data_IF_561283792165
#
_entry.id   IF_561283792165
#
_cell.length_a   1.000
_cell.length_b   1.000
_cell.length_c   1.000
_cell.angle_alpha   90.00
_cell.angle_beta   90.00
_cell.angle_gamma   90.00
#
_symmetry.space_group_name_H-M   'P 1'
#
loop_
_entity.id
_entity.type
_entity.pdbx_description
1 polymer ?
#
# COMPACT_ATOMS: atom_id res chain seq x y z
N UNK A 1 17.39 8.08 -9.11
CA UNK A 1 16.54 8.48 -8.52
C UNK A 1 16.60 7.79 -6.85
N UNK A 2 16.59 8.37 -6.05
CA UNK A 2 16.53 7.46 -4.66
C UNK A 2 15.28 6.79 -4.38
N UNK A 3 14.98 5.91 -4.60
CA UNK A 3 13.09 4.91 -4.22
C UNK A 3 13.35 4.70 -3.23
N UNK A 4 12.76 4.92 -1.84
CA UNK A 4 12.47 4.14 -0.86
C UNK A 4 11.34 3.17 -1.12
N UNK A 5 11.67 1.48 -0.57
CA UNK A 5 10.50 0.83 -0.56
C UNK A 5 9.99 0.90 0.62
N UNK A 6 8.68 1.10 0.91
CA UNK A 6 8.38 0.41 2.23
C UNK A 6 7.11 -0.48 2.15
N UNK A 7 7.35 -1.25 3.11
CA UNK A 7 6.05 -2.38 3.48
C UNK A 7 5.98 -2.48 5.03
N UNK A 8 5.38 -2.79 5.41
CA UNK A 8 4.56 -3.24 6.82
C UNK A 8 5.50 -4.08 7.53
N UNK A 9 6.28 -5.00 6.91
CA UNK A 9 6.48 -6.19 7.41
C UNK A 9 8.24 -6.96 6.75
N UNK A 10 9.17 -7.02 7.36
CA UNK A 10 10.41 -7.72 6.40
C UNK A 10 9.70 -8.31 5.17
N UNK A 11 9.41 -9.52 5.23
CA UNK A 11 8.93 -10.56 4.27
C UNK A 11 8.29 -9.88 3.21
N UNK A 12 7.52 -8.46 3.40
CA UNK A 12 7.06 -8.17 2.15
C UNK A 12 8.58 -7.40 1.25
N UNK A 13 9.35 -6.92 2.36
CA UNK A 13 10.49 -6.60 1.29
C UNK A 13 12.19 -7.35 0.47
N UNK A 14 12.02 -8.61 1.21
CA UNK A 14 13.39 -9.41 1.04
C UNK A 14 13.45 -9.63 -0.50
N UNK A 15 12.92 -8.82 -1.62
CA UNK A 15 13.17 -9.24 -3.04
C UNK A 15 13.81 -7.71 -3.62
N UNK A 16 14.43 -6.91 -2.61
CA UNK A 16 13.79 -5.64 -2.97
C UNK A 16 15.75 -5.36 -2.48
N UNK A 17 16.97 -6.15 -2.53
CA UNK A 17 18.10 -5.55 -1.32
C UNK A 17 19.06 -4.90 -1.73
N UNK A 18 18.86 -4.25 -2.83
CA UNK A 18 19.37 -3.46 -3.70
C UNK A 18 18.95 -2.04 -3.69
N UNK A 19 17.80 -2.09 -3.03
CA UNK A 19 17.10 -0.51 -2.71
C UNK A 19 17.29 -0.35 -1.24
N UNK A 20 16.84 0.76 -1.35
CA UNK A 20 16.59 1.69 0.10
C UNK A 20 15.27 0.01 0.81
N UNK A 21 15.20 0.38 2.15
CA UNK A 21 14.15 0.18 2.51
C UNK A 21 13.54 -0.06 3.83
N UNK A 22 12.03 -0.15 4.42
CA UNK A 22 11.94 0.58 5.19
C UNK A 22 10.52 -0.67 5.59
N UNK A 23 10.84 -1.09 6.70
CA UNK A 23 9.62 -2.16 7.27
C UNK A 23 9.03 -1.10 8.25
N UNK A 24 7.62 -0.56 8.22
CA UNK A 24 7.28 0.50 8.96
C UNK A 24 6.21 -0.15 10.04
N UNK A 25 5.92 -1.69 10.52
CA UNK A 25 5.23 -2.26 11.30
C UNK A 25 4.00 -2.42 11.04
N UNK A 26 2.88 -2.60 11.01
CA UNK A 26 1.54 -3.23 11.05
C UNK A 26 0.39 -2.17 11.73
N UNK A 27 -0.30 -1.69 10.64
CA UNK A 27 -1.18 -0.48 11.05
C UNK A 27 -0.84 0.89 10.70
N UNK A 28 -1.53 1.81 11.23
CA UNK A 28 -1.70 3.34 10.76
C UNK A 28 -0.79 3.88 11.14
N UNK A 29 -0.46 3.29 13.06
CA UNK A 29 0.49 4.57 14.14
C UNK A 29 1.11 4.04 13.60
N UNK A 30 1.84 3.12 13.71
CA UNK A 30 3.44 2.41 12.85
C UNK A 30 4.47 2.68 12.34
N UNK A 31 3.20 2.49 11.04
CA UNK A 31 3.31 3.25 9.80
C UNK A 31 3.95 4.37 9.41
N UNK A 32 2.80 5.25 10.17
CA UNK A 32 2.72 6.86 10.43
C UNK A 32 4.25 7.72 10.67
N UNK A 33 4.21 6.76 11.91
CA UNK A 33 5.71 7.18 12.80
C UNK A 33 7.01 6.85 12.30
N UNK A 34 6.54 5.78 11.95
CA UNK A 34 7.97 5.33 11.19
C UNK A 34 8.44 5.78 9.92
N UNK A 35 7.41 6.47 8.87
CA UNK A 35 7.67 6.79 7.60
C UNK A 35 7.87 8.25 8.02
N UNK A 36 7.20 8.99 8.69
CA UNK A 36 7.41 10.80 9.30
C UNK A 36 9.08 10.48 9.79
N UNK A 37 9.25 9.76 10.45
CA UNK A 37 10.76 9.87 11.37
C UNK A 37 11.88 9.66 10.43
N UNK A 38 11.11 8.20 9.71
CA UNK A 38 12.30 8.23 8.44
C UNK A 38 12.43 9.59 7.42
N UNK A 39 11.49 10.18 6.55
CA UNK A 39 11.18 11.46 6.12
C UNK A 39 12.07 12.55 6.19
N UNK A 40 11.79 12.76 7.25
CA UNK A 40 12.26 14.16 8.35
C UNK A 40 13.83 14.33 8.62
N UNK A 41 14.36 13.07 8.26
CA UNK A 41 15.81 12.85 8.15
C UNK A 41 16.68 13.36 6.90
N UNK A 42 16.12 12.55 5.96
CA UNK A 42 16.75 12.30 4.99
C UNK A 42 15.58 11.81 3.68
N UNK A 43 15.09 13.02 2.98
CA UNK A 43 14.03 12.69 2.20
C UNK A 43 14.45 11.94 0.81
N UNK A 44 13.59 10.68 0.46
CA UNK A 44 13.98 10.37 -0.73
C UNK A 44 13.58 10.63 -1.84
N UNK A 45 13.75 10.50 -3.33
CA UNK A 45 13.34 11.28 -4.43
C UNK A 45 11.83 10.73 -4.36
N UNK A 46 11.12 9.69 -4.19
CA UNK A 46 10.08 8.58 -4.36
C UNK A 46 10.19 7.58 -3.47
N UNK A 47 8.81 7.32 -2.92
CA UNK A 47 8.40 5.80 -2.19
C UNK A 47 7.54 5.28 -3.07
N UNK A 48 7.62 4.12 -3.03
CA UNK A 48 7.37 3.10 -3.25
C UNK A 48 6.44 2.06 -2.24
N UNK A 49 5.31 2.27 -2.33
CA UNK A 49 4.77 1.45 -0.38
C UNK A 49 4.53 0.39 -0.93
N UNK A 50 4.73 -0.69 -0.97
CA UNK A 50 4.05 -1.97 -1.10
C UNK A 50 3.48 -3.20 -0.12
N UNK A 51 2.75 -3.88 -0.36
CA UNK A 51 2.49 -4.74 0.29
C UNK A 51 1.50 -5.90 0.04
N UNK A 52 0.92 -6.59 1.16
CA UNK A 52 -0.49 -7.63 0.96
C UNK A 52 -1.88 -6.75 0.96
N UNK A 53 -2.66 -7.23 0.82
CA UNK A 53 -3.83 -6.24 0.99
C UNK A 53 -5.15 -7.64 1.38
N UNK A 54 -6.23 -7.56 1.61
CA UNK A 54 -7.53 -8.32 1.65
C UNK A 54 -8.52 -7.91 0.62
N UNK A 55 -9.20 -8.41 -0.11
CA UNK A 55 -10.10 -7.80 -1.40
C UNK A 55 -11.62 -8.63 -0.67
N UNK A 56 -12.74 -7.68 -0.92
CA UNK A 56 -13.73 -8.22 -1.03
C UNK A 56 -14.27 -9.26 -1.90
N UNK A 57 -14.91 -10.63 -1.95
CA UNK A 57 -15.59 -11.28 -3.40
C UNK A 57 -16.24 -10.32 -3.86
N UNK A 58 -16.76 -9.36 -4.07
CA UNK A 58 -17.63 -8.71 -4.63
C UNK A 58 -16.77 -7.66 -5.97
N UNK A 59 -15.51 -7.53 -5.64
CA UNK A 59 -14.47 -7.20 -6.43
C UNK A 59 -13.86 -7.54 -7.79
N UNK A 60 -14.22 -8.78 -7.94
CA UNK A 60 -14.14 -10.10 -8.95
C UNK A 60 -12.43 -9.95 -9.08
N UNK A 61 -11.69 -9.69 -7.49
CA UNK A 61 -10.00 -9.95 -7.40
C UNK A 61 -9.81 -11.42 -7.07
N UNK A 62 -8.91 -12.04 -7.59
CA UNK A 62 -8.41 -12.77 -6.97
C UNK A 62 -6.81 -12.90 -6.45
N UNK A 63 -6.78 -14.53 -5.21
CA UNK A 63 -5.01 -13.92 -4.79
C UNK A 63 -4.37 -13.69 -5.79
N UNK A 64 -3.57 -13.28 -5.96
CA UNK A 64 -2.31 -12.84 -6.54
C UNK A 64 -2.57 -11.56 -7.47
N UNK A 65 -3.73 -10.97 -7.56
CA UNK A 65 -4.21 -10.22 -8.02
C UNK A 65 -3.23 -8.71 -7.77
N UNK A 66 -2.72 -8.11 -8.95
CA UNK A 66 -2.21 -6.39 -8.25
C UNK A 66 -3.11 -5.48 -8.11
N UNK A 67 -3.31 -4.51 -7.50
CA UNK A 67 -3.79 -3.51 -7.34
C UNK A 67 -3.11 -2.27 -6.96
N UNK A 68 -3.04 -1.37 -7.87
CA UNK A 68 -2.46 0.53 -7.55
C UNK A 68 -3.04 0.73 -6.48
N UNK A 69 -3.11 1.21 -6.08
CA UNK A 69 -3.88 2.61 -5.17
C UNK A 69 -3.75 3.52 -5.52
N UNK A 70 -5.18 4.33 -6.35
CA UNK A 70 -5.67 5.06 -6.87
C UNK A 70 -5.47 6.29 -5.97
N UNK A 71 -6.55 5.84 -4.09
CA UNK A 71 -6.00 6.74 -3.13
C UNK A 71 -6.40 5.33 -2.26
N UNK A 72 -6.20 6.23 -0.68
CA UNK A 72 -6.01 5.44 0.68
C UNK A 72 -6.89 6.17 1.09
N UNK A 73 -7.77 5.47 1.67
CA UNK A 73 -8.86 5.78 2.56
C UNK A 73 -8.80 5.78 4.24
N UNK A 74 -8.96 6.75 5.10
CA UNK A 74 -9.18 5.72 6.51
C UNK A 74 -10.22 5.79 6.67
N UNK A 75 -10.70 4.01 7.16
CA UNK A 75 -11.89 4.02 7.35
C UNK A 75 -12.19 3.86 8.87
N UNK A 76 -11.24 4.32 9.79
CA UNK A 76 -11.53 3.88 11.10
C UNK A 76 -12.16 5.20 11.85
N UNK A 77 -12.55 6.26 10.74
CA UNK A 77 -12.33 7.50 11.26
C UNK A 77 -14.31 7.99 11.01
N UNK A 78 -14.30 8.76 11.72
CA UNK A 78 -16.14 8.91 11.46
C UNK A 78 -16.15 10.00 10.47
N UNK A 79 -17.40 9.03 9.03
CA UNK A 79 -17.32 10.60 8.29
C UNK A 79 -17.97 11.94 8.60
N UNK A 80 -17.84 13.02 8.20
CA UNK A 80 -18.85 13.97 8.55
C UNK A 80 -18.24 14.57 9.73
N UNK A 81 -16.93 14.90 10.12
CA UNK A 81 -16.15 15.83 10.56
C UNK A 81 -15.20 16.28 9.47
N UNK A 82 -15.65 18.09 9.51
CA UNK A 82 -15.09 18.71 8.37
C UNK A 82 -13.49 19.24 8.62
N UNK A 83 -12.65 18.54 9.55
CA UNK A 83 -11.53 18.82 9.42
C UNK A 83 -10.43 17.30 9.75
N UNK A 84 -11.24 16.26 9.70
CA UNK A 84 -10.86 15.09 9.42
C UNK A 84 -10.32 14.79 7.35
N UNK A 85 -9.19 14.85 7.54
CA UNK A 85 -8.62 14.34 6.50
C UNK A 85 -8.59 12.74 6.66
N UNK A 86 -9.54 11.96 5.58
CA UNK A 86 -9.84 10.75 5.64
C UNK A 86 -9.46 10.44 4.38
N UNK A 87 -9.20 10.70 3.23
CA UNK A 87 -8.25 10.20 1.49
C UNK A 87 -7.33 11.08 1.63
N UNK A 88 -6.25 10.51 1.03
CA UNK A 88 -5.23 10.39 0.84
C UNK A 88 -4.75 10.19 -0.81
N UNK A 89 -4.29 10.63 -1.63
CA UNK A 89 -3.87 10.51 -3.32
C UNK A 89 -2.44 10.01 -3.55
N UNK A 90 -2.34 9.46 -3.95
CA UNK A 90 -0.86 9.40 -4.71
C UNK A 90 -0.20 9.97 -5.71
N UNK A 91 0.95 10.57 -5.66
CA UNK A 91 1.61 11.37 -6.43
C UNK A 91 1.23 10.80 -7.86
N UNK A 92 0.29 12.48 -8.90
CA UNK A 92 -0.45 11.87 -9.96
C UNK A 92 0.81 11.42 -11.19
N UNK A 93 1.96 11.98 -11.33
CA UNK A 93 3.13 11.52 -12.00
C UNK A 93 3.42 9.73 -11.93
N UNK A 94 3.85 9.63 -10.50
CA UNK A 94 4.70 8.17 -10.20
C UNK A 94 3.23 7.26 -10.27
N UNK A 95 2.19 7.98 -10.17
CA UNK A 95 0.97 6.96 -10.15
C UNK A 95 0.77 6.48 -11.87
N UNK A 96 0.78 7.66 -12.76
CA UNK A 96 0.75 7.14 -13.97
C UNK A 96 1.82 6.29 -14.69
N UNK A 97 2.96 6.54 -14.16
CA UNK A 97 3.94 5.62 -14.76
C UNK A 97 4.28 4.53 -14.24
N UNK A 98 3.93 4.19 -12.83
CA UNK A 98 3.82 2.71 -12.24
C UNK A 98 2.44 2.31 -12.94
N UNK A 99 1.23 3.03 -13.39
CA UNK A 99 0.28 2.17 -14.18
C UNK A 99 0.69 1.79 -15.52
N UNK A 100 1.27 2.34 -16.35
CA UNK A 100 2.01 1.85 -17.54
C UNK A 100 3.22 0.67 -17.41
N UNK A 101 4.11 0.77 -16.46
CA UNK A 101 4.89 -0.27 -16.13
C UNK A 101 4.00 -1.41 -15.69
N UNK A 102 2.84 -1.50 -15.16
CA UNK A 102 1.88 -2.78 -15.23
C UNK A 102 0.45 -2.69 -15.42
N UNK A 103 0.78 -2.83 -16.68
CA UNK A 103 -0.82 -2.49 -17.71
C UNK A 103 -1.95 -3.66 -17.47
N UNK A 104 -2.07 -4.73 -16.58
CA UNK A 104 -2.75 -5.42 -16.17
C UNK A 104 -3.43 -5.41 -14.63
N UNK A 105 -2.27 -3.90 -13.64
CA UNK A 105 -2.99 -4.27 -12.47
C UNK A 105 -4.22 -3.35 -12.38
N UNK A 106 -4.93 -3.68 -11.91
CA UNK A 106 -6.28 -3.25 -11.16
C UNK A 106 -6.06 -1.43 -10.24
N UNK A 107 -6.71 -0.39 -10.75
CA UNK A 107 -6.19 0.66 -10.50
C UNK A 107 -7.47 0.84 -9.48
N UNK A 108 -7.94 1.30 -7.88
CA UNK A 108 -8.84 0.65 -7.17
C UNK A 108 -8.30 1.93 -6.07
N UNK A 109 -9.40 2.22 -5.47
CA UNK A 109 -9.30 2.75 -4.19
C UNK A 109 -8.50 1.63 -3.13
N UNK A 110 -7.67 1.54 -2.26
CA UNK A 110 -7.54 1.21 -0.96
C UNK A 110 -8.16 1.76 0.51
N UNK A 111 -9.17 1.38 1.40
CA UNK A 111 -8.92 1.08 2.06
C UNK A 111 -7.99 1.03 3.37
N UNK A 112 -7.58 1.88 4.29
CA UNK A 112 -6.61 1.58 5.31
C UNK A 112 -7.33 1.69 6.68
N UNK A 113 -7.26 0.73 7.61
CA UNK A 113 -7.85 -0.05 8.78
C UNK A 113 -6.78 -0.65 9.89
N UNK A 114 -6.92 -0.27 11.21
CA UNK A 114 -6.41 -1.04 12.10
C UNK A 114 -6.94 -2.22 12.50
N UNK A 115 -7.96 -2.96 11.74
CA UNK A 115 -7.63 -4.45 11.63
C UNK A 115 -8.66 -4.68 10.54
N UNK A 116 -8.83 -5.78 10.06
CA UNK A 116 -9.41 -7.11 9.25
C UNK A 116 -10.59 -6.97 9.14
N UNK A 117 -11.41 -6.80 8.10
CA UNK A 117 -12.66 -6.44 8.06
C UNK A 117 -13.48 -5.08 8.34
N UNK A 118 -12.52 -3.80 8.93
CA UNK A 118 -12.58 -2.36 8.79
C UNK A 118 -13.25 -1.48 8.03
N UNK A 119 -12.93 -1.65 6.76
CA UNK A 119 -13.60 -1.18 5.33
C UNK A 119 -14.77 -0.85 5.06
N UNK A 120 -15.15 -0.34 4.86
CA UNK A 120 -16.59 -0.37 4.57
C UNK A 120 -17.34 -0.15 3.08
N UNK A 121 -16.35 0.98 2.64
CA UNK A 121 -16.59 1.68 1.22
C UNK A 121 -15.67 1.34 0.43
N UNK A 122 -14.93 0.35 0.74
CA UNK A 122 -13.52 -0.23 -0.70
C UNK A 122 -13.58 -1.63 -0.68
N UNK A 123 -13.25 -2.41 -2.07
CA UNK A 123 -13.45 -3.57 -2.41
C UNK A 123 -11.81 -4.07 -1.96
N UNK A 124 -10.99 -3.24 -1.33
CA UNK A 124 -9.53 -3.89 -0.90
C UNK A 124 -9.49 -2.85 0.31
N UNK A 125 -8.89 -3.60 0.74
CA UNK A 125 -7.66 -3.00 2.45
C UNK A 125 -6.80 -3.68 2.66
N UNK A 126 -5.84 -2.68 2.95
CA UNK A 126 -4.51 -3.07 3.94
C UNK A 126 -4.79 -2.01 5.14
N UNK A 127 -3.67 -1.74 5.87
CA UNK A 127 -3.49 -1.91 7.04
C UNK A 127 -2.76 -0.03 7.26
N UNK A 128 -1.88 -0.17 6.30
CA UNK A 128 -0.59 1.24 6.22
C UNK A 128 -0.90 2.29 5.38
N UNK A 129 -2.19 2.05 4.39
CA UNK A 129 -1.74 3.02 2.78
C UNK A 129 -1.75 4.32 3.08
N UNK A 130 -2.72 4.51 3.98
CA UNK A 130 -3.17 6.26 4.12
C UNK A 130 -2.28 6.98 4.97
N UNK A 131 -1.96 6.33 6.08
CA UNK A 131 -0.94 6.79 6.69
C UNK A 131 0.73 6.66 6.06
N UNK A 132 1.18 5.99 5.47
CA UNK A 132 2.64 6.53 4.61
C UNK A 132 2.26 7.23 3.55
N UNK A 133 1.22 7.04 2.82
CA UNK A 133 0.89 8.20 1.74
C UNK A 133 0.83 9.95 2.34
N UNK A 134 0.01 10.19 3.62
CA UNK A 134 -0.10 11.13 4.84
C UNK A 134 1.38 11.73 4.92
N UNK A 135 1.69 10.63 5.48
CA UNK A 135 3.33 10.92 5.77
C UNK A 135 4.41 11.93 4.90
N UNK A 136 4.21 11.16 3.60
CA UNK A 136 4.67 11.37 2.49
C UNK A 136 4.12 12.85 1.74
N UNK A 137 2.95 12.85 1.61
CA UNK A 137 2.37 13.91 1.21
C UNK A 137 3.26 14.92 2.41
N UNK A 138 3.01 15.16 3.61
CA UNK A 138 3.39 16.20 4.40
C UNK A 138 5.15 16.55 4.62
N UNK A 139 5.92 15.58 3.88
CA UNK A 139 7.17 15.91 3.67
C UNK A 139 7.57 16.33 1.89
N UNK A 140 6.28 16.15 1.49
CA UNK A 140 6.37 16.43 -0.50
C UNK A 140 7.51 15.62 -1.22
N UNK A 141 7.03 14.12 -0.69
CA UNK A 141 7.81 12.97 -1.36
C UNK A 141 6.52 12.57 -2.38
N UNK A 142 7.10 12.69 -3.29
CA UNK A 142 6.08 11.55 -4.31
C UNK A 142 5.66 10.22 -3.79
N UNK A 143 4.66 9.70 -4.19
CA UNK A 143 4.22 8.49 -3.16
C UNK A 143 3.37 7.46 -3.86
N UNK A 144 3.49 6.37 -3.93
CA UNK A 144 2.68 5.44 -4.94
C UNK A 144 2.29 4.30 -4.02
N UNK A 145 1.08 3.90 -4.29
CA UNK A 145 0.76 2.39 -3.02
C UNK A 145 0.52 1.06 -4.41
N UNK A 146 0.84 -0.03 -3.75
CA UNK A 146 0.77 -0.69 -4.58
C UNK A 146 0.93 -2.66 -3.20
N UNK A 147 -0.64 -2.91 -3.82
CA UNK A 147 -0.75 -3.88 -3.13
C UNK A 147 -1.00 -5.48 -3.87
N UNK A 148 -0.55 -6.65 -3.50
CA UNK A 148 -1.28 -7.76 -3.83
C UNK A 148 -2.22 -8.64 -2.89
N UNK A 149 -3.07 -9.29 -3.75
CA UNK A 149 -4.15 -9.69 -3.19
C UNK A 149 -3.49 -11.12 -2.37
N UNK A 150 -3.63 -11.27 -1.19
CA UNK A 150 -3.29 -12.33 -0.24
C UNK A 150 -4.65 -13.31 0.59
N UNK A 151 -5.49 -12.28 0.72
CA UNK A 151 -7.11 -13.27 1.22
C UNK A 151 -8.44 -12.46 0.94
N UNK A 152 -9.45 -13.24 1.03
CA UNK A 152 -11.18 -12.32 0.96
C UNK A 152 -11.12 -12.31 2.74
N UNK A 153 -11.27 -10.66 2.58
CA UNK A 153 -12.06 -9.97 3.87
C UNK A 153 -12.61 -11.34 4.85
N UNK A 154 -13.97 -11.66 3.42
CA UNK A 154 -15.49 -12.65 4.02
C UNK A 154 -14.68 -14.23 4.47
N UNK A 155 -13.52 -14.69 4.44
CA UNK A 155 -12.51 -15.24 4.53
C UNK A 155 -12.65 -15.80 6.33
N UNK A 156 -12.99 -15.84 7.09
CA UNK A 156 -12.83 -16.19 8.33
C UNK A 156 -11.69 -16.89 9.27
N UNK A 157 -11.02 -18.41 8.36
CA UNK A 157 -10.57 -18.59 8.74
C UNK A 157 -9.00 -18.86 8.01
N UNK A 158 -8.24 -18.18 9.09
CA UNK A 158 -7.18 -17.48 8.33
C UNK A 158 -5.98 -18.58 7.77
N UNK A 159 -6.40 -19.78 8.05
CA UNK A 159 -5.01 -20.81 7.84
C UNK A 159 -5.54 -21.08 5.98
N UNK A 160 -6.89 -20.32 5.54
CA UNK A 160 -6.84 -20.06 3.76
C UNK A 160 -6.28 -19.01 3.54
N UNK A 161 -5.77 -18.10 3.99
CA UNK A 161 -5.06 -17.10 3.10
C UNK A 161 -3.81 -17.42 2.57
N UNK A 162 -3.70 -16.88 1.62
CA UNK A 162 -2.18 -17.50 0.54
C UNK A 162 -1.44 -15.96 0.82
N UNK A 163 -0.90 -16.01 1.63
CA UNK A 163 0.58 -15.11 2.19
C UNK A 163 1.34 -15.14 1.28
N UNK A 164 2.24 -16.30 0.96
CA UNK A 164 2.79 -16.78 -0.08
C UNK A 164 2.92 -16.26 -1.67
N UNK A 165 1.35 -16.38 -2.26
CA UNK A 165 0.96 -16.03 -3.33
C UNK A 165 0.86 -14.32 -3.24
N UNK A 166 0.16 -13.76 -2.11
CA UNK A 166 0.14 -12.44 -2.05
C UNK A 166 1.60 -11.72 -2.22
N UNK A 167 2.86 -12.23 -1.64
CA UNK A 167 4.05 -11.91 -1.45
C UNK A 167 4.80 -12.00 -2.80
N UNK A 168 4.97 -13.15 -3.55
CA UNK A 168 5.71 -13.68 -4.51
C UNK A 168 4.81 -12.77 -5.30
N UNK A 169 3.79 -12.24 -5.77
CA UNK A 169 2.91 -11.36 -6.27
C UNK A 169 3.39 -10.09 -6.26
N UNK A 170 3.69 -9.52 -5.11
CA UNK A 170 3.99 -8.29 -5.09
C UNK A 170 5.62 -7.74 -5.31
N UNK A 171 6.44 -9.02 -4.95
CA UNK A 171 7.67 -9.11 -5.40
C UNK A 171 7.87 -9.06 -6.88
N UNK A 172 7.47 -9.98 -7.18
CA UNK A 172 7.14 -9.35 -8.88
C UNK A 172 6.55 -8.16 -9.49
N UNK A 173 5.92 -7.78 -9.16
CA UNK A 173 5.41 -6.59 -9.49
C UNK A 173 6.14 -5.40 -8.82
N UNK A 174 6.50 -5.62 -8.00
CA UNK A 174 8.01 -4.35 -7.03
C UNK A 174 8.60 -4.22 -8.42
N UNK A 175 9.78 -5.69 -8.39
CA UNK A 175 10.47 -5.43 -9.38
C UNK A 175 10.79 -5.24 -11.08
N UNK A 176 9.37 -5.03 -11.78
CA UNK A 176 9.27 -4.56 -12.22
C UNK A 176 9.08 -3.01 -12.38
N UNK A 177 8.49 -2.43 -11.14
CA UNK A 177 8.27 -0.75 -10.91
C UNK A 177 9.77 -0.16 -10.61
N UNK A 178 10.28 -1.13 -10.09
CA UNK A 178 11.81 -0.65 -9.71
C UNK A 178 12.77 -0.78 -10.92
N UNK A 179 12.91 -1.26 -11.67
CA UNK A 179 13.55 -1.43 -12.84
C UNK A 179 13.27 -0.69 -13.31
N UNK A 180 12.29 -0.04 -13.62
CA UNK A 180 11.32 1.22 -14.54
C UNK A 180 11.58 2.94 -13.82
N UNK A 181 12.42 2.45 -12.77
CA UNK A 181 12.08 3.96 -11.63
C UNK A 181 13.57 4.57 -12.12
#
# INVERSE_FOLDING_TARGET
MRVLIIAATLPELVWATDHEQLAVGIGPVEAGITTAARLANDPPDAILHIGIAGARRASGLEIGDVVIGTESRYSDLLAGVPTLITTCVPDPTLLAHVAALLPNARQLPIATTARVGGSRDCEVEAMEGFAVLRAAAEAGVPCVELRAISNMVEETDRANWDFPAGLQAVADAGRVVVSGL
#
